data_IF_690156480785
#
_entry.id   IF_690156480785
#
_cell.length_a   1.000
_cell.length_b   1.000
_cell.length_c   1.000
_cell.angle_alpha   90.00
_cell.angle_beta   90.00
_cell.angle_gamma   90.00
#
_symmetry.space_group_name_H-M   'P 1'
#
loop_
_entity.id
_entity.type
_entity.pdbx_description
1 polymer ?
#
# COMPACT_ATOMS: atom_id res chain seq x y z
N UNK A 1 -5.94 -6.47 -10.56
CA UNK A 1 -6.19 -6.03 -8.83
C UNK A 1 -5.16 -7.30 -8.05
N UNK A 2 -4.03 -7.19 -7.57
CA UNK A 2 -2.77 -7.81 -6.83
C UNK A 2 -3.49 -8.00 -4.91
N UNK A 3 -2.92 -8.75 -4.42
CA UNK A 3 -3.44 -8.68 -2.68
C UNK A 3 -3.00 -9.61 -2.41
N UNK A 4 -2.58 -9.66 -0.93
CA UNK A 4 -1.36 -10.63 -0.20
C UNK A 4 -2.86 -10.48 0.80
N UNK A 5 -3.24 -11.92 1.31
CA UNK A 5 -3.67 -12.08 2.33
C UNK A 5 -2.70 -13.48 3.64
N UNK A 6 -2.33 -12.94 4.51
CA UNK A 6 -1.90 -13.36 5.73
C UNK A 6 -2.68 -13.82 6.86
N UNK A 7 -3.13 -15.41 6.93
CA UNK A 7 -3.52 -15.84 8.16
C UNK A 7 -2.96 -15.12 8.92
N UNK A 8 -3.86 -14.42 10.20
CA UNK A 8 -3.39 -14.52 11.08
C UNK A 8 -3.34 -15.59 12.02
N UNK A 9 -2.80 -15.65 13.52
CA UNK A 9 -2.21 -16.60 14.72
C UNK A 9 -3.91 -16.81 15.51
N UNK A 10 -4.40 -16.05 16.02
CA UNK A 10 -5.50 -15.56 16.27
C UNK A 10 -6.74 -15.26 15.45
N UNK A 11 -7.83 -16.08 15.28
CA UNK A 11 -9.26 -15.79 14.67
C UNK A 11 -10.07 -14.98 14.97
N UNK A 12 -9.70 -14.48 16.64
CA UNK A 12 -10.83 -13.71 16.87
C UNK A 12 -10.21 -12.28 16.90
N UNK A 13 -9.03 -12.12 16.32
CA UNK A 13 -8.36 -10.70 16.25
C UNK A 13 -9.00 -10.09 15.03
N UNK A 14 -8.99 -8.55 15.02
CA UNK A 14 -9.80 -8.13 13.56
C UNK A 14 -8.64 -8.05 12.39
N UNK A 15 -9.36 -8.25 11.46
CA UNK A 15 -8.63 -8.30 9.99
C UNK A 15 -7.93 -6.67 9.59
N UNK A 16 -6.47 -6.81 9.96
CA UNK A 16 -5.69 -5.34 9.49
C UNK A 16 -6.06 -5.27 7.84
N UNK A 17 -6.66 -3.97 7.57
CA UNK A 17 -6.43 -4.16 5.88
C UNK A 17 -5.86 -2.65 5.72
N UNK A 18 -4.45 -3.24 4.78
CA UNK A 18 -3.49 -2.20 4.22
C UNK A 18 -3.33 -1.73 2.75
N UNK A 19 -3.68 -0.59 2.97
CA UNK A 19 -3.81 0.38 1.81
C UNK A 19 -2.42 1.14 1.62
N UNK A 20 -1.54 0.98 0.38
CA UNK A 20 -0.84 1.31 0.23
C UNK A 20 -0.91 2.92 -0.33
N UNK A 21 0.53 3.90 -0.10
CA UNK A 21 0.36 5.29 -0.77
C UNK A 21 0.56 5.51 -2.48
N UNK A 22 0.47 6.12 -2.93
CA UNK A 22 0.81 6.26 -4.31
C UNK A 22 2.11 6.22 -4.53
N UNK A 23 2.49 5.22 -5.64
CA UNK A 23 3.79 4.89 -5.80
C UNK A 23 4.18 3.51 -4.62
N UNK A 24 3.32 3.35 -3.99
CA UNK A 24 3.41 2.26 -2.97
C UNK A 24 3.27 0.77 -3.59
N UNK A 25 3.63 -0.20 -2.85
CA UNK A 25 3.37 -1.71 -3.57
C UNK A 25 3.14 -2.10 -2.33
N UNK A 26 2.11 -3.49 -2.32
CA UNK A 26 1.51 -4.33 -1.46
C UNK A 26 2.45 -5.05 -0.02
N UNK A 27 3.66 -4.96 0.02
CA UNK A 27 4.53 -5.64 0.73
C UNK A 27 4.96 -4.15 1.64
N UNK A 28 4.63 -2.96 1.36
CA UNK A 28 5.55 -1.70 1.99
C UNK A 28 5.46 -1.62 3.15
N UNK A 29 4.00 -2.06 3.82
CA UNK A 29 3.37 -1.67 5.06
C UNK A 29 3.08 -3.39 5.82
N UNK A 30 3.59 -4.55 5.33
CA UNK A 30 3.52 -5.52 5.89
C UNK A 30 4.55 -5.31 7.56
N UNK A 31 5.62 -4.97 7.24
CA UNK A 31 6.42 -4.74 8.36
C UNK A 31 5.44 -3.79 9.09
N UNK A 32 4.76 -2.96 8.89
CA UNK A 32 4.09 -2.10 9.80
C UNK A 32 2.83 -2.83 10.49
N UNK A 33 2.16 -3.72 9.74
CA UNK A 33 1.58 -4.50 10.39
C UNK A 33 1.43 -5.08 11.28
N UNK A 34 3.15 -6.13 11.39
CA UNK A 34 3.62 -6.93 12.07
C UNK A 34 4.03 -5.74 13.64
N UNK A 35 4.16 -4.60 13.30
CA UNK A 35 4.47 -3.37 14.49
C UNK A 35 3.22 -3.53 15.19
N UNK A 36 1.98 -3.49 14.57
CA UNK A 36 0.80 -2.94 15.31
C UNK A 36 0.11 -4.23 15.87
N UNK A 37 0.24 -5.30 15.38
CA UNK A 37 -0.20 -7.06 15.91
C UNK A 37 -0.11 -7.71 15.06
N UNK A 38 0.95 -8.65 15.30
CA UNK A 38 1.47 -9.65 15.03
C UNK A 38 0.52 -10.97 14.56
N UNK A 39 -0.14 -10.58 15.60
CA UNK A 39 -1.42 -12.14 15.20
C UNK A 39 -2.20 -11.90 14.46
N UNK A 40 -2.55 -11.02 14.28
CA UNK A 40 -4.09 -9.90 13.06
C UNK A 40 -3.46 -11.08 12.00
N UNK A 41 -5.02 -10.95 11.10
CA UNK A 41 -4.80 -11.74 9.92
C UNK A 41 -4.84 -10.19 9.13
N UNK A 42 -3.84 -10.39 7.99
CA UNK A 42 -3.60 -8.90 7.06
C UNK A 42 -3.70 -8.75 6.04
N UNK A 43 -4.72 -7.99 5.44
CA UNK A 43 -5.06 -8.27 4.23
C UNK A 43 -4.47 -6.77 3.90
N UNK A 44 -3.48 -6.89 2.47
CA UNK A 44 -2.87 -5.95 1.90
C UNK A 44 -3.23 -5.87 0.16
N UNK A 45 -3.77 -4.79 0.30
CA UNK A 45 -4.75 -4.61 -1.50
C UNK A 45 -3.80 -3.67 -2.01
N UNK A 46 -3.43 -3.96 -3.41
CA UNK A 46 -3.00 -3.00 -4.34
C UNK A 46 -3.95 -2.37 -5.11
N UNK A 47 -3.84 -0.96 -5.09
CA UNK A 47 -4.99 -0.81 -6.12
C UNK A 47 -4.65 -0.68 -7.41
N UNK A 48 -5.95 -1.44 -7.97
CA UNK A 48 -6.08 -1.62 -9.56
C UNK A 48 -5.82 0.06 -10.35
N UNK A 49 -5.65 1.18 -9.82
CA UNK A 49 -5.31 2.19 -10.70
C UNK A 49 -3.75 2.71 -10.37
N UNK A 50 -2.76 2.18 -11.61
CA UNK A 50 -1.83 2.62 -12.09
C UNK A 50 -1.74 4.39 -12.24
N UNK A 51 -1.46 4.93 -11.19
CA UNK A 51 -1.54 6.46 -11.48
C UNK A 51 0.26 6.75 -12.30
N UNK A 52 -0.22 6.37 -13.66
CA UNK A 52 0.13 6.70 -14.50
C UNK A 52 0.43 8.56 -14.03
N UNK A 53 1.88 9.47 -13.91
CA UNK A 53 2.18 10.14 -14.16
C UNK A 53 1.85 11.33 -13.30
N UNK A 54 2.42 11.44 -12.02
CA UNK A 54 2.69 12.61 -11.97
C UNK A 54 3.86 13.50 -12.99
N UNK A 55 3.26 13.57 -14.08
CA UNK A 55 3.84 14.08 -15.27
C UNK A 55 4.63 15.41 -15.07
N UNK A 56 6.20 15.09 -14.67
CA UNK A 56 7.24 15.78 -14.48
C UNK A 56 6.64 17.33 -14.39
N UNK A 57 6.98 17.92 -12.78
CA UNK A 57 6.35 19.11 -12.48
C UNK A 57 7.64 20.22 -13.31
N UNK A 58 8.54 19.11 -13.39
CA UNK A 58 9.56 19.87 -14.73
C UNK A 58 9.82 20.65 -15.53
N UNK A 59 8.72 20.37 -16.72
CA UNK A 59 8.60 20.42 -17.89
C UNK A 59 8.11 21.96 -18.31
N UNK A 60 6.88 22.56 -16.89
CA UNK A 60 6.44 23.70 -17.14
C UNK A 60 7.30 24.52 -17.25
N UNK A 61 8.30 24.30 -16.37
CA UNK A 61 9.10 25.83 -16.18
C UNK A 61 10.25 26.03 -16.72
N UNK A 62 9.94 25.41 -18.03
CA UNK A 62 11.22 25.87 -19.15
C UNK A 62 10.27 26.62 -20.42
N UNK A 63 9.01 26.91 -20.22
CA UNK A 63 8.34 27.77 -21.16
C UNK A 63 8.22 29.28 -20.35
N UNK A 64 8.79 29.16 -19.33
CA UNK A 64 8.29 31.05 -18.24
C UNK A 64 9.70 31.57 -17.68
N UNK A 65 11.14 31.18 -19.11
CA UNK A 65 11.83 31.58 -19.11
C UNK A 65 12.54 31.61 -20.19
#
# INVERSE_FOLDING_TARGET
MKHIFNKGKVPTKPTLLLLHGTGGNELDLLPLAGMIDDEASVLSVRGNVLETECQDFSKDWQKVF
#
